data_IF_652856175692
#
_entry.id   IF_652856175692
#
_cell.length_a   1.000
_cell.length_b   1.000
_cell.length_c   1.000
_cell.angle_alpha   90.00
_cell.angle_beta   90.00
_cell.angle_gamma   90.00
#
_symmetry.space_group_name_H-M   'P 1'
#
loop_
_entity.id
_entity.type
_entity.pdbx_description
1 polymer ?
#
# COMPACT_ATOMS: atom_id res chain seq x y z
N UNK A 1 -47.67 -23.14 -43.03
CA UNK A 1 -46.56 -22.68 -42.22
C UNK A 1 -46.52 -21.25 -41.53
N UNK A 2 -46.94 -21.55 -40.60
CA UNK A 2 -47.36 -19.99 -39.69
C UNK A 2 -46.37 -18.87 -40.00
N UNK A 3 -46.47 -17.78 -40.83
CA UNK A 3 -45.47 -17.18 -41.41
C UNK A 3 -45.28 -16.21 -40.07
N UNK A 4 -44.02 -16.06 -38.93
CA UNK A 4 -43.51 -15.94 -38.32
C UNK A 4 -43.59 -14.15 -38.84
N UNK A 5 -44.82 -12.78 -38.08
CA UNK A 5 -44.44 -11.32 -38.78
C UNK A 5 -43.21 -11.06 -38.43
N UNK A 6 -42.11 -10.61 -39.55
CA UNK A 6 -41.25 -9.76 -39.12
C UNK A 6 -40.96 -8.38 -37.84
N UNK A 7 -42.42 -8.60 -37.53
CA UNK A 7 -41.99 -7.67 -36.26
C UNK A 7 -41.91 -8.36 -35.04
N UNK A 8 -42.30 -9.68 -35.06
CA UNK A 8 -41.83 -10.82 -34.13
C UNK A 8 -41.12 -11.10 -33.58
N UNK A 9 -39.99 -11.12 -35.01
CA UNK A 9 -38.17 -11.04 -35.33
C UNK A 9 -37.62 -10.27 -34.91
N UNK A 10 -38.19 -8.68 -35.25
CA UNK A 10 -37.34 -7.66 -34.68
C UNK A 10 -37.37 -7.49 -33.11
N UNK A 11 -38.43 -7.59 -32.53
CA UNK A 11 -38.95 -7.63 -31.22
C UNK A 11 -38.35 -8.25 -30.42
N UNK A 12 -38.05 -9.99 -30.81
CA UNK A 12 -37.41 -11.09 -30.22
C UNK A 12 -36.07 -10.94 -30.49
N UNK A 13 -35.39 -10.22 -31.59
CA UNK A 13 -33.90 -9.94 -31.76
C UNK A 13 -33.55 -8.75 -30.75
N UNK A 14 -34.49 -7.50 -30.69
CA UNK A 14 -34.27 -6.57 -29.52
C UNK A 14 -34.52 -6.93 -28.07
N UNK A 15 -34.87 -7.66 -28.05
CA UNK A 15 -35.00 -8.21 -26.63
C UNK A 15 -34.25 -9.31 -26.28
N UNK A 16 -33.23 -10.08 -27.13
CA UNK A 16 -31.73 -10.80 -27.12
C UNK A 16 -30.54 -9.89 -27.44
N UNK A 17 -30.96 -8.53 -27.49
CA UNK A 17 -29.97 -7.72 -27.56
C UNK A 17 -29.95 -6.66 -26.64
N UNK A 18 -31.32 -6.01 -26.05
CA UNK A 18 -30.97 -5.93 -24.16
C UNK A 18 -30.81 -7.12 -23.56
N UNK A 19 -30.81 -8.08 -23.75
CA UNK A 19 -30.53 -9.44 -22.60
C UNK A 19 -28.83 -9.37 -22.00
N UNK A 20 -28.89 -8.74 -23.17
CA UNK A 20 -26.96 -8.69 -22.52
C UNK A 20 -26.05 -7.20 -23.40
N UNK A 21 -26.53 -6.47 -22.33
CA UNK A 21 -25.99 -4.82 -23.44
C UNK A 21 -24.33 -4.62 -22.97
N UNK A 22 -23.62 -5.56 -22.07
CA UNK A 22 -22.31 -5.61 -21.47
C UNK A 22 -21.42 -6.44 -23.00
N UNK A 23 -22.08 -7.06 -23.72
CA UNK A 23 -21.43 -7.91 -24.93
C UNK A 23 -20.88 -6.38 -25.74
N UNK A 24 -21.86 -5.71 -26.25
CA UNK A 24 -21.29 -4.53 -27.06
C UNK A 24 -20.65 -3.78 -26.36
N UNK A 25 -21.13 -3.37 -25.01
CA UNK A 25 -20.19 -2.49 -24.38
C UNK A 25 -18.40 -3.22 -24.27
N UNK A 26 -18.56 -4.31 -23.81
CA UNK A 26 -16.90 -5.05 -23.87
C UNK A 26 -16.73 -4.85 -25.41
N UNK A 27 -17.16 -5.57 -26.45
CA UNK A 27 -16.68 -5.25 -28.24
C UNK A 27 -16.14 -4.03 -28.10
N UNK A 28 -16.74 -2.69 -27.84
CA UNK A 28 -16.45 -1.10 -27.91
C UNK A 28 -14.94 -0.83 -26.81
N UNK A 29 -15.12 -1.26 -25.72
CA UNK A 29 -13.99 -0.98 -24.86
C UNK A 29 -12.88 -2.26 -24.96
N UNK A 30 -12.98 -3.29 -25.76
CA UNK A 30 -12.03 -3.95 -25.64
C UNK A 30 -10.39 -3.88 -25.81
N UNK A 31 -10.26 -2.57 -26.85
CA UNK A 31 -8.54 -2.18 -26.97
C UNK A 31 -8.04 -1.47 -26.10
N UNK A 32 -9.29 -1.08 -25.19
CA UNK A 32 -8.68 -0.18 -24.12
C UNK A 32 -8.86 -0.85 -22.97
N UNK A 33 -8.99 -1.87 -22.52
CA UNK A 33 -8.99 -2.74 -21.59
C UNK A 33 -8.00 -3.96 -21.66
N UNK A 34 -7.69 -3.90 -22.58
CA UNK A 34 -6.11 -4.76 -23.15
C UNK A 34 -5.11 -4.00 -22.88
N UNK A 35 -5.13 -1.96 -22.27
CA UNK A 35 -4.10 -1.91 -21.89
C UNK A 35 -3.96 -1.99 -20.94
N UNK A 36 -3.95 -2.48 -19.99
CA UNK A 36 -4.06 -2.61 -18.31
C UNK A 36 -5.27 -2.00 -17.86
N UNK A 37 -4.93 -1.86 -16.53
CA UNK A 37 -6.00 -1.03 -15.59
C UNK A 37 -6.19 0.62 -15.34
N UNK A 38 -4.63 0.63 -15.26
CA UNK A 38 -4.31 1.89 -14.70
C UNK A 38 -4.10 2.85 -15.72
N UNK A 39 -3.64 2.47 -16.89
CA UNK A 39 -3.55 3.47 -18.16
C UNK A 39 -2.18 2.97 -18.70
N UNK A 40 -1.49 3.32 -19.73
CA UNK A 40 -0.31 2.60 -20.24
C UNK A 40 0.58 3.93 -20.24
N UNK A 41 2.22 3.16 -20.39
CA UNK A 41 3.02 3.76 -20.75
C UNK A 41 3.12 4.40 -22.12
N UNK A 42 2.87 5.22 -22.51
CA UNK A 42 3.23 5.17 -23.88
C UNK A 42 4.44 7.16 -24.52
N UNK A 43 5.12 6.94 -25.20
CA UNK A 43 6.18 7.98 -25.58
C UNK A 43 6.78 9.13 -24.10
N UNK A 44 7.03 8.10 -23.17
CA UNK A 44 7.08 8.91 -21.85
C UNK A 44 6.65 9.38 -20.74
N UNK A 45 5.22 9.32 -21.60
CA UNK A 45 4.30 9.75 -20.63
C UNK A 45 3.51 8.79 -20.13
N UNK A 46 2.92 8.63 -18.64
CA UNK A 46 1.60 7.38 -18.53
C UNK A 46 0.62 8.76 -18.62
N UNK A 47 -0.20 7.84 -19.92
CA UNK A 47 -1.68 7.81 -20.54
C UNK A 47 -2.68 7.16 -20.06
N UNK A 48 -3.41 8.08 -19.31
CA UNK A 48 -4.82 7.21 -18.74
C UNK A 48 -5.98 6.33 -19.74
N UNK A 49 -6.40 5.67 -19.49
CA UNK A 49 -7.67 5.00 -20.13
C UNK A 49 -8.74 5.75 -20.95
N UNK A 50 -8.78 5.51 -21.64
CA UNK A 50 -10.57 6.01 -22.39
C UNK A 50 -11.83 5.35 -21.94
N UNK A 51 -11.82 4.53 -20.66
CA UNK A 51 -12.56 4.23 -20.01
C UNK A 51 -12.45 4.20 -18.35
N UNK A 52 -13.65 4.90 -17.81
CA UNK A 52 -13.14 5.32 -16.26
C UNK A 52 -13.21 4.27 -15.67
N UNK A 53 -12.47 4.22 -14.30
CA UNK A 53 -12.38 2.97 -13.57
C UNK A 53 -13.87 2.34 -12.85
N UNK A 54 -14.37 3.30 -12.81
CA UNK A 54 -16.49 3.04 -12.42
C UNK A 54 -17.00 2.23 -13.44
N UNK A 55 -16.71 2.87 -14.79
CA UNK A 55 -17.68 2.09 -15.82
C UNK A 55 -16.91 0.89 -16.14
N UNK A 56 -15.43 0.60 -16.07
CA UNK A 56 -14.87 -0.68 -16.03
C UNK A 56 -15.75 -1.44 -15.10
N UNK A 57 -15.28 -1.19 -14.03
CA UNK A 57 -15.80 -2.08 -12.51
C UNK A 57 -17.25 -2.60 -12.56
N UNK A 58 -18.46 -1.29 -13.42
CA UNK A 58 -19.89 -1.91 -13.85
C UNK A 58 -19.82 -3.14 -14.76
N UNK A 59 -18.68 -3.04 -15.82
CA UNK A 59 -18.63 -3.98 -16.63
C UNK A 59 -18.24 -5.35 -15.98
N UNK A 60 -17.16 -4.98 -15.58
CA UNK A 60 -16.78 -6.54 -15.16
C UNK A 60 -17.88 -6.94 -13.93
N UNK A 61 -18.38 -6.63 -13.41
CA UNK A 61 -19.77 -6.51 -12.31
C UNK A 61 -20.59 -7.59 -13.40
N UNK A 62 -21.19 -6.67 -14.32
CA UNK A 62 -21.73 -7.33 -15.60
C UNK A 62 -21.68 -8.55 -15.64
N UNK A 63 -20.30 -8.66 -16.41
CA UNK A 63 -19.83 -10.31 -16.75
C UNK A 63 -19.64 -11.20 -15.89
N UNK A 64 -19.27 -10.75 -14.91
CA UNK A 64 -19.42 -11.85 -13.86
C UNK A 64 -20.33 -12.38 -13.22
N UNK A 65 -21.31 -11.68 -13.27
CA UNK A 65 -23.11 -11.93 -12.69
C UNK A 65 -23.51 -12.54 -13.76
N UNK A 66 -23.02 -12.59 -15.46
CA UNK A 66 -23.63 -13.45 -16.28
C UNK A 66 -22.46 -15.22 -16.24
N UNK A 67 -21.66 -14.80 -15.36
CA UNK A 67 -21.03 -16.67 -15.00
C UNK A 67 -19.86 -16.23 -16.33
N UNK A 68 -19.52 -15.73 -16.96
CA UNK A 68 -18.10 -15.56 -17.60
C UNK A 68 -16.96 -14.57 -17.24
N UNK A 69 -16.13 -14.99 -17.23
CA UNK A 69 -14.53 -14.72 -16.90
C UNK A 69 -13.90 -12.96 -17.60
N UNK A 70 -13.77 -12.99 -16.31
CA UNK A 70 -12.77 -11.35 -16.44
C UNK A 70 -11.55 -11.40 -16.63
N UNK A 71 -10.56 -11.57 -18.18
CA UNK A 71 -9.28 -11.99 -18.18
C UNK A 71 -8.25 -10.39 -18.59
N UNK A 72 -9.21 -9.22 -18.39
CA UNK A 72 -8.30 -8.26 -18.47
C UNK A 72 -8.08 -7.58 -17.53
N UNK A 73 -7.82 -7.79 -16.21
CA UNK A 73 -7.31 -7.39 -14.70
C UNK A 73 -6.31 -8.16 -14.34
N UNK A 74 -4.95 -7.51 -13.78
CA UNK A 74 -3.50 -8.39 -13.21
C UNK A 74 -4.85 -9.39 -12.23
N UNK A 75 -3.69 -10.27 -11.59
CA UNK A 75 -4.09 -10.43 -10.63
C UNK A 75 -3.76 -9.90 -9.24
N UNK A 76 -4.24 -10.26 -8.27
CA UNK A 76 -4.30 -9.25 -6.36
C UNK A 76 -2.33 -10.00 -6.38
N UNK A 77 -1.83 -9.69 -5.85
CA UNK A 77 -0.67 -9.05 -5.26
C UNK A 77 -1.18 -9.22 -3.72
N UNK A 78 -0.52 -10.40 -2.97
CA UNK A 78 -0.50 -10.26 -1.76
C UNK A 78 0.24 -8.83 -1.04
N UNK A 79 -0.29 -8.58 0.29
CA UNK A 79 -0.03 -7.59 1.11
C UNK A 79 1.08 -7.67 2.26
N UNK A 80 2.18 -6.96 2.20
CA UNK A 80 3.55 -7.02 2.78
C UNK A 80 3.52 -7.11 4.15
N UNK A 81 3.45 -8.07 5.32
CA UNK A 81 2.83 -8.08 6.49
C UNK A 81 4.08 -7.98 7.28
N UNK A 82 4.79 -6.81 8.10
CA UNK A 82 5.85 -6.77 8.73
C UNK A 82 5.38 -5.67 9.95
N UNK A 83 5.93 -6.01 10.94
CA UNK A 83 5.54 -5.17 12.34
C UNK A 83 6.85 -4.27 12.59
N UNK A 84 6.64 -3.04 12.53
CA UNK A 84 8.25 -2.20 12.33
C UNK A 84 8.79 -2.39 13.46
N UNK A 85 7.86 -2.59 15.08
CA UNK A 85 8.18 -2.16 16.99
C UNK A 85 8.31 -0.98 16.58
N UNK A 86 8.58 -0.67 18.02
CA UNK A 86 8.99 1.10 18.64
C UNK A 86 9.53 0.94 19.19
N UNK A 87 10.90 2.24 18.30
CA UNK A 87 11.91 2.77 18.92
C UNK A 87 11.97 2.12 20.13
N UNK A 88 11.21 3.11 21.00
CA UNK A 88 11.07 2.72 22.58
C UNK A 88 12.22 1.50 23.17
N UNK A 89 11.35 0.49 22.65
CA UNK A 89 11.58 -1.12 22.82
C UNK A 89 12.62 -1.74 22.46
N UNK A 90 12.99 -1.21 21.02
CA UNK A 90 14.17 -1.82 20.73
C UNK A 90 15.32 -1.49 21.53
N UNK A 91 14.99 0.09 21.70
CA UNK A 91 16.50 0.17 22.10
C UNK A 91 16.50 -0.15 24.03
N UNK A 92 15.55 -0.50 24.79
CA UNK A 92 14.96 -1.02 25.88
C UNK A 92 16.42 -1.64 26.79
N UNK A 93 16.94 -2.55 26.11
CA UNK A 93 17.42 -3.53 26.31
C UNK A 93 18.93 -3.17 26.12
N UNK A 94 18.99 -2.29 25.69
CA UNK A 94 20.29 -1.65 25.10
C UNK A 94 20.87 -0.36 26.53
N UNK A 95 19.73 0.53 26.95
CA UNK A 95 19.67 1.05 27.91
C UNK A 95 20.43 0.34 29.13
N UNK A 96 18.99 -0.79 29.37
CA UNK A 96 19.10 -1.57 30.72
C UNK A 96 20.83 -2.26 31.13
N UNK A 97 21.10 -2.54 30.18
CA UNK A 97 22.80 -3.30 29.75
C UNK A 97 24.32 -1.64 30.21
N UNK A 98 23.65 -0.78 29.44
CA UNK A 98 24.38 0.28 29.53
C UNK A 98 24.19 0.90 31.06
N UNK A 99 23.16 1.25 31.41
CA UNK A 99 22.86 1.34 33.02
C UNK A 99 23.64 0.56 34.25
N UNK A 100 23.67 -0.91 33.84
CA UNK A 100 24.80 -1.68 34.80
C UNK A 100 25.87 -2.02 34.43
N UNK A 101 26.32 -1.70 33.65
CA UNK A 101 27.59 -0.94 33.44
C UNK A 101 28.74 0.06 33.67
N UNK A 102 27.49 1.03 33.94
CA UNK A 102 27.91 2.35 34.42
C UNK A 102 27.59 2.04 36.04
N UNK A 103 26.58 1.47 36.48
CA UNK A 103 26.73 1.53 37.89
C UNK A 103 27.97 0.49 38.27
N UNK A 104 28.63 -0.17 37.59
CA UNK A 104 29.56 -1.06 37.72
C UNK A 104 31.02 0.05 37.92
N UNK A 105 31.19 1.01 37.66
CA UNK A 105 31.99 1.89 37.24
C UNK A 105 32.01 3.30 38.17
N UNK A 106 30.93 3.11 39.21
CA UNK A 106 29.99 4.34 40.06
C UNK A 106 31.20 4.29 41.64
N UNK A 107 31.51 3.75 41.92
CA UNK A 107 32.21 3.35 42.98
C UNK A 107 33.93 4.37 42.37
N UNK A 108 34.21 3.87 41.25
CA UNK A 108 35.26 4.84 41.14
C UNK A 108 35.18 5.95 40.41
N UNK A 109 34.20 6.53 40.00
CA UNK A 109 33.69 7.96 39.53
C UNK A 109 33.53 8.70 41.10
N UNK A 110 32.85 8.14 42.28
CA UNK A 110 32.32 8.56 43.28
C UNK A 110 34.15 8.69 43.62
N UNK A 111 35.14 8.15 44.38
CA UNK A 111 36.58 8.35 44.58
C UNK A 111 37.15 9.74 43.19
N UNK A 112 36.93 9.48 42.44
CA UNK A 112 37.50 10.42 41.36
C UNK A 112 37.07 11.67 41.30
N UNK A 113 35.72 12.43 41.88
CA UNK A 113 34.97 12.96 41.96
C UNK A 113 35.28 14.13 43.36
N UNK A 114 35.27 13.02 44.61
CA UNK A 114 35.97 13.37 45.41
C UNK A 114 37.06 13.96 45.91
N UNK A 115 38.20 13.57 44.94
CA UNK A 115 39.49 13.57 44.52
C UNK A 115 39.81 15.14 43.93
N UNK A 116 38.80 15.23 42.80
CA UNK A 116 38.83 16.18 41.99
C UNK A 116 38.52 17.86 43.08
N UNK A 117 37.33 17.60 43.96
CA UNK A 117 36.95 18.15 45.13
C UNK A 117 38.09 18.84 46.07
N UNK A 118 38.89 17.74 46.38
CA UNK A 118 40.00 17.58 47.55
C UNK A 118 41.22 18.88 46.75
N UNK A 119 41.53 18.07 45.96
CA UNK A 119 42.30 18.98 45.51
C UNK A 119 42.22 20.52 45.02
N UNK A 120 40.79 21.07 44.24
CA UNK A 120 40.10 22.20 44.01
C UNK A 120 40.54 22.73 45.47
N UNK A 121 40.27 22.74 46.52
CA UNK A 121 40.18 22.79 48.03
C UNK A 121 41.39 23.04 48.29
N UNK A 122 42.16 22.06 48.41
CA UNK A 122 44.05 22.58 48.24
C UNK A 122 44.53 23.70 47.40
N UNK A 123 44.77 23.88 46.53
CA UNK A 123 44.71 25.08 45.88
C UNK A 123 44.47 26.37 46.19
N UNK A 124 42.81 26.30 46.30
CA UNK A 124 42.26 27.40 46.49
C UNK A 124 42.83 28.29 48.43
N UNK A 125 43.59 27.05 48.80
CA UNK A 125 43.82 27.58 50.42
C UNK A 125 45.72 27.85 50.64
N UNK A 126 46.27 27.18 49.30
CA UNK A 126 47.27 27.57 48.97
C UNK A 126 47.07 28.90 48.30
N UNK A 127 46.59 29.40 47.65
CA UNK A 127 46.55 30.50 46.70
C UNK A 127 46.11 31.85 48.05
N UNK A 128 45.85 31.29 49.06
CA UNK A 128 44.78 32.51 50.61
C UNK A 128 46.37 32.51 51.20
N UNK A 129 47.56 31.81 51.26
CA UNK A 129 48.92 32.07 51.81
C UNK A 129 49.61 32.55 50.91
#
# INVERSE_FOLDING_TARGET
MPVTSRAAQSVAKAVTEYQYPWREKLAKYKDELSKGVWGYWHLGAWKQLGISARRRARLRKEVLLAGEDWPYDPEQKEMRTKRKGHKVDRIAAEKRANTAELMKKMPQMLLDHKKRRWEKKLKAEESKK
#
